data_IF_719017093277
#
_entry.id   IF_719017093277
#
_cell.length_a   1.000
_cell.length_b   1.000
_cell.length_c   1.000
_cell.angle_alpha   90.00
_cell.angle_beta   90.00
_cell.angle_gamma   90.00
#
_symmetry.space_group_name_H-M   'P 1'
#
loop_
_entity.id
_entity.type
_entity.pdbx_description
1 polymer ?
#
# COMPACT_ATOMS: atom_id res chain seq x y z
N UNK A 1 13.84 -3.45 -18.82
CA UNK A 1 13.29 -3.62 -16.98
C UNK A 1 14.02 -3.26 -16.30
N UNK A 2 13.18 -2.77 -14.71
CA UNK A 2 14.03 -2.34 -14.12
C UNK A 2 14.27 -2.94 -12.23
N UNK A 3 12.93 -3.46 -12.70
CA UNK A 3 12.23 -4.54 -11.60
C UNK A 3 11.42 -5.39 -12.18
N UNK A 4 11.09 -6.67 -11.72
CA UNK A 4 10.02 -7.83 -11.65
C UNK A 4 9.39 -7.98 -10.47
N UNK A 5 8.49 -7.97 -10.14
CA UNK A 5 7.27 -8.18 -9.27
C UNK A 5 6.28 -9.34 -9.59
N UNK A 6 6.27 -10.42 -8.41
CA UNK A 6 5.34 -11.04 -8.02
C UNK A 6 4.53 -10.50 -6.94
N UNK A 7 3.14 -10.77 -7.15
CA UNK A 7 2.13 -10.53 -5.93
C UNK A 7 2.33 -11.21 -4.83
N UNK A 8 2.31 -10.61 -3.97
CA UNK A 8 2.63 -11.23 -2.79
C UNK A 8 1.46 -12.05 -1.84
N UNK A 9 -0.05 -11.25 -2.25
CA UNK A 9 -0.95 -11.74 -2.13
C UNK A 9 -2.13 -11.94 -3.16
N UNK A 10 -1.77 -12.97 -3.68
CA UNK A 10 -2.95 -13.00 -4.84
C UNK A 10 -4.51 -13.35 -4.04
N UNK A 11 -5.25 -12.46 -4.38
CA UNK A 11 -6.72 -12.54 -4.46
C UNK A 11 -7.04 -13.62 -4.54
N UNK A 12 -7.10 -14.41 -3.63
CA UNK A 12 -7.46 -15.99 -3.75
C UNK A 12 -8.97 -15.96 -2.88
N UNK A 13 -9.92 -16.82 -3.31
CA UNK A 13 -9.85 -18.14 -4.07
C UNK A 13 -10.01 -17.18 -5.95
N UNK A 14 -9.88 -15.93 -6.18
CA UNK A 14 -10.58 -15.15 -7.36
C UNK A 14 -9.03 -15.58 -8.30
N UNK A 15 -8.03 -15.52 -7.92
CA UNK A 15 -6.84 -15.57 -8.52
C UNK A 15 -6.35 -17.04 -8.07
N UNK A 16 -7.45 -17.94 -8.76
CA UNK A 16 -6.88 -19.35 -8.45
C UNK A 16 -5.39 -19.65 -10.00
N UNK A 17 -4.50 -20.50 -8.96
CA UNK A 17 -3.41 -20.79 -9.88
C UNK A 17 -2.18 -19.41 -10.59
N UNK A 18 -2.77 -18.35 -9.47
CA UNK A 18 -1.17 -17.88 -9.47
C UNK A 18 -0.53 -18.22 -8.34
N UNK A 19 0.86 -18.04 -9.02
CA UNK A 19 1.98 -18.12 -7.81
C UNK A 19 1.77 -16.64 -7.11
N UNK A 20 1.98 -17.35 -5.86
CA UNK A 20 2.42 -16.23 -4.88
C UNK A 20 4.10 -15.92 -5.22
N UNK A 21 4.21 -14.62 -4.72
CA UNK A 21 5.46 -13.88 -4.53
C UNK A 21 5.86 -13.47 -3.45
N UNK A 22 7.41 -14.03 -3.05
CA UNK A 22 8.14 -13.78 -1.79
C UNK A 22 9.51 -12.76 -1.19
N UNK A 23 9.55 -11.95 -2.52
CA UNK A 23 10.15 -10.88 -2.67
C UNK A 23 9.74 -9.37 -2.37
N UNK A 24 10.14 -8.36 -2.22
CA UNK A 24 9.30 -7.25 -2.21
C UNK A 24 9.81 -6.71 -3.20
N UNK A 25 8.86 -6.07 -4.19
CA UNK A 25 9.19 -4.62 -5.11
C UNK A 25 9.90 -3.94 -5.28
N UNK A 26 10.91 -3.62 -5.10
CA UNK A 26 11.90 -2.21 -4.99
C UNK A 26 12.72 -1.76 -6.13
N UNK A 27 12.33 -0.18 -6.51
CA UNK A 27 13.27 -0.06 -7.30
C UNK A 27 13.57 1.60 -6.52
N UNK A 28 14.71 2.09 -7.43
CA UNK A 28 15.04 3.55 -7.23
C UNK A 28 15.06 4.43 -8.37
N UNK A 29 14.48 5.50 -8.54
CA UNK A 29 14.57 6.78 -9.55
C UNK A 29 15.05 7.51 -8.71
N UNK A 30 16.03 8.11 -9.62
CA UNK A 30 17.51 8.77 -9.50
C UNK A 30 17.00 10.53 -9.16
N UNK A 31 17.25 10.78 -8.03
CA UNK A 31 16.78 11.87 -7.62
C UNK A 31 15.25 11.95 -7.10
N UNK A 32 14.56 11.11 -6.92
CA UNK A 32 13.15 11.20 -6.73
C UNK A 32 12.87 10.47 -5.45
N UNK A 33 13.35 9.02 -5.26
CA UNK A 33 13.42 8.41 -4.12
C UNK A 33 13.13 6.74 -4.36
N UNK A 34 12.93 6.05 -3.66
CA UNK A 34 12.95 4.49 -3.93
C UNK A 34 11.40 4.47 -3.47
N UNK A 35 11.10 3.74 -4.75
CA UNK A 35 9.91 2.98 -4.94
C UNK A 35 9.25 1.39 -4.71
N UNK A 36 8.18 1.35 -3.63
CA UNK A 36 8.28 0.44 -3.43
C UNK A 36 6.12 -0.45 -4.32
N UNK A 37 6.15 -1.82 -4.70
CA UNK A 37 5.19 -1.86 -5.54
C UNK A 37 4.05 -2.63 -4.54
N UNK A 38 3.10 -2.25 -4.69
CA UNK A 38 1.71 -3.13 -4.14
C UNK A 38 0.82 -3.12 -4.74
N UNK A 39 1.01 -4.96 -5.82
CA UNK A 39 -0.16 -4.89 -6.54
C UNK A 39 -1.59 -5.15 -5.82
N UNK A 40 -2.68 -4.43 -6.13
CA UNK A 40 -4.03 -4.37 -5.82
C UNK A 40 -4.09 -4.77 -4.58
N UNK A 41 -4.64 -6.30 -4.79
CA UNK A 41 -4.66 -6.91 -3.58
C UNK A 41 -3.69 -6.45 -2.32
N UNK A 42 -2.57 -6.57 -2.52
CA UNK A 42 -1.18 -6.33 -1.68
C UNK A 42 -1.99 -5.03 -0.61
N UNK A 43 -2.01 -4.15 -0.93
CA UNK A 43 -2.64 -2.65 -0.48
C UNK A 43 -3.07 -3.34 0.94
N UNK A 44 -4.42 -4.27 0.96
CA UNK A 44 -5.37 -4.75 2.42
C UNK A 44 -4.16 -5.34 3.22
N UNK A 45 -3.05 -5.81 2.79
CA UNK A 45 -1.95 -5.86 4.11
C UNK A 45 -0.86 -4.99 4.15
N UNK A 46 -1.11 -4.30 5.62
CA UNK A 46 -0.37 -3.59 5.83
C UNK A 46 1.35 -4.18 6.54
N UNK A 47 1.08 -5.25 6.71
CA UNK A 47 2.56 -5.70 6.80
C UNK A 47 3.92 -5.57 5.55
N UNK A 48 3.02 -5.83 4.34
CA UNK A 48 3.83 -5.77 3.69
C UNK A 48 3.82 -3.99 3.04
N UNK A 49 3.42 -3.11 3.11
CA UNK A 49 3.21 -2.03 3.02
C UNK A 49 4.39 -1.17 4.17
N UNK A 50 4.14 -1.58 5.59
CA UNK A 50 5.67 -2.16 6.06
C UNK A 50 6.71 -2.19 6.02
N UNK A 51 7.17 -3.45 5.57
CA UNK A 51 8.14 -4.13 4.67
C UNK A 51 8.62 -2.78 3.48
N UNK A 52 7.97 -2.63 2.97
CA UNK A 52 8.49 -1.80 1.78
C UNK A 52 9.13 -0.53 2.12
N UNK A 53 8.19 0.09 3.26
CA UNK A 53 8.63 1.25 3.99
C UNK A 53 10.14 1.17 4.60
N UNK A 54 10.07 0.12 5.82
CA UNK A 54 11.38 -0.87 6.13
C UNK A 54 12.40 -0.52 5.34
N UNK A 55 12.31 -0.87 4.41
CA UNK A 55 13.34 -1.32 3.32
C UNK A 55 13.53 0.15 2.36
N UNK A 56 12.96 0.91 3.09
CA UNK A 56 12.96 2.23 2.72
C UNK A 56 12.53 3.47 1.21
N UNK A 57 11.23 2.61 0.81
CA UNK A 57 10.15 2.82 0.11
C UNK A 57 9.85 4.32 0.49
N UNK A 58 10.01 5.11 -0.32
CA UNK A 58 9.13 6.88 0.01
C UNK A 58 8.01 6.69 -0.82
N UNK A 59 7.41 6.23 -1.54
CA UNK A 59 6.81 5.72 -2.52
C UNK A 59 6.53 4.55 -2.98
N UNK A 60 4.94 3.97 -2.52
CA UNK A 60 4.23 3.31 -2.82
C UNK A 60 3.13 3.10 -4.20
N UNK A 61 3.73 2.43 -5.17
CA UNK A 61 2.54 2.20 -6.37
C UNK A 61 2.17 0.79 -6.10
N UNK A 62 0.31 1.34 -6.02
CA UNK A 62 -0.71 0.35 -6.22
C UNK A 62 -1.04 0.47 -7.26
N UNK A 63 -0.56 -0.43 -8.22
CA UNK A 63 -1.59 -0.32 -10.01
C UNK A 63 -2.52 -1.83 -9.18
N UNK A 64 -4.24 -1.77 -10.02
CA UNK A 64 -5.05 -2.33 -9.38
C UNK A 64 -6.44 -2.44 -10.95
N UNK A 65 -7.22 -3.36 -10.58
CA UNK A 65 -7.78 -3.48 -11.65
C UNK A 65 -9.38 -4.04 -10.38
N UNK A 66 -9.88 -2.51 -9.67
CA UNK A 66 -11.02 -3.24 -8.76
C UNK A 66 -12.52 -2.50 -9.66
N UNK A 67 -12.97 -3.92 -9.61
CA UNK A 67 -14.54 -3.37 -10.57
C UNK A 67 -15.68 -3.75 -9.52
N UNK A 68 -15.47 -4.06 -8.09
CA UNK A 68 -16.30 -4.34 -7.54
C UNK A 68 -16.27 -3.67 -6.34
N UNK A 69 -17.38 -3.11 -5.45
CA UNK A 69 -18.21 -2.82 -4.61
C UNK A 69 -17.01 -2.23 -2.96
N UNK A 70 -16.20 -2.72 -2.90
CA UNK A 70 -15.53 -2.44 -1.97
C UNK A 70 -14.04 -1.32 -2.03
N UNK A 71 -14.18 -0.70 -3.99
CA UNK A 71 -13.09 -0.09 -3.99
C UNK A 71 -13.19 1.65 -3.54
N UNK A 72 -14.37 2.02 -2.14
CA UNK A 72 -14.32 2.87 -1.31
C UNK A 72 -13.76 2.46 -0.18
N UNK A 73 -13.60 1.28 0.44
CA UNK A 73 -12.61 0.73 1.28
C UNK A 73 -11.22 0.97 1.07
N UNK A 74 -10.91 0.45 -0.01
CA UNK A 74 -9.60 0.70 -0.88
C UNK A 74 -8.92 2.03 -0.88
N UNK A 75 -9.58 3.22 -1.52
CA UNK A 75 -8.97 3.90 -0.86
C UNK A 75 -8.87 4.31 0.23
N UNK A 76 -10.32 4.21 1.25
CA UNK A 76 -9.47 4.73 2.57
C UNK A 76 -8.65 4.14 2.91
N UNK A 77 -8.07 2.90 2.86
CA UNK A 77 -6.73 1.95 3.09
C UNK A 77 -5.71 2.37 2.56
N UNK A 78 -5.81 3.35 0.92
CA UNK A 78 -4.61 3.97 0.81
C UNK A 78 -4.28 4.84 1.46
N UNK A 79 -5.19 5.94 2.10
CA UNK A 79 -5.34 6.79 2.58
C UNK A 79 -4.27 6.59 4.28
N UNK A 80 -4.62 5.43 4.71
CA UNK A 80 -4.64 5.30 5.73
C UNK A 80 -2.88 4.65 6.07
N UNK A 81 -2.67 3.79 5.04
CA UNK A 81 -1.42 3.59 4.34
C UNK A 81 -0.50 4.53 4.21
N UNK A 82 -0.43 6.00 3.64
CA UNK A 82 0.26 6.44 3.48
C UNK A 82 0.44 7.61 4.57
N UNK A 83 0.01 7.62 5.56
CA UNK A 83 -0.41 8.21 6.82
C UNK A 83 0.75 7.14 7.58
N UNK A 84 0.58 6.35 7.90
CA UNK A 84 0.57 4.83 8.81
C UNK A 84 2.41 4.93 8.37
N UNK A 85 3.03 4.93 6.91
CA UNK A 85 3.86 4.41 6.43
C UNK A 85 4.65 5.83 6.59
N UNK A 86 4.11 6.99 6.59
CA UNK A 86 4.70 7.75 6.28
C UNK A 86 5.40 8.57 4.65
N UNK A 87 5.10 7.56 3.86
CA UNK A 87 5.08 7.90 2.55
C UNK A 87 4.28 8.22 1.44
N UNK A 88 4.23 9.13 0.56
CA UNK A 88 3.15 9.19 -1.21
C UNK A 88 2.64 7.40 -1.49
N UNK A 89 1.26 7.25 -1.44
CA UNK A 89 0.72 6.12 -1.93
C UNK A 89 0.03 6.53 -3.29
N UNK A 90 0.32 5.96 -4.14
CA UNK A 90 -0.30 6.42 -6.01
C UNK A 90 -0.90 4.90 -6.13
N UNK A 91 -2.27 5.06 -6.37
CA UNK A 91 -3.31 3.94 -6.43
C UNK A 91 -3.77 4.45 -8.09
N UNK A 92 -3.66 3.19 -8.56
CA UNK A 92 -4.32 3.91 -10.03
C UNK A 92 -5.24 2.32 -10.49
N UNK A 93 -6.10 2.94 -10.81
CA UNK A 93 -7.20 1.66 -10.39
C UNK A 93 -7.38 2.03 -12.52
N UNK A 94 -8.19 0.52 -13.28
CA UNK A 94 -9.07 0.76 -13.86
C UNK A 94 -10.20 2.14 -14.25
N UNK A 95 -10.66 2.30 -15.18
CA UNK A 95 -11.74 2.98 -15.65
C UNK A 95 -13.00 2.21 -16.08
N UNK A 96 -14.30 3.20 -15.83
CA UNK A 96 -15.18 2.50 -16.53
C UNK A 96 -14.91 2.44 -17.66
N UNK A 97 -15.80 1.45 -18.60
CA UNK A 97 -16.89 0.48 -18.18
C UNK A 97 -15.90 -0.62 -17.33
N UNK A 98 -14.59 -0.53 -17.36
CA UNK A 98 -13.65 -2.05 -16.99
C UNK A 98 -13.87 -2.61 -15.45
N UNK A 99 -13.37 -0.91 -14.54
CA UNK A 99 -13.50 -0.77 -13.36
C UNK A 99 -14.13 0.19 -12.80
N UNK A 100 -13.99 0.52 -11.59
CA UNK A 100 -14.52 1.60 -10.77
C UNK A 100 -13.81 3.28 -10.59
N UNK A 101 -12.81 3.07 -11.58
CA UNK A 101 -12.01 4.42 -11.28
C UNK A 101 -11.25 4.89 -10.11
N UNK A 102 -11.69 5.95 -9.53
CA UNK A 102 -11.33 6.47 -8.44
C UNK A 102 -10.02 6.38 -8.17
N UNK A 103 -9.20 6.95 -9.13
CA UNK A 103 -7.50 6.67 -8.54
C UNK A 103 -6.95 7.80 -8.03
N UNK A 104 -6.16 7.72 -7.08
CA UNK A 104 -5.71 8.43 -6.08
C UNK A 104 -4.30 8.83 -5.39
N UNK A 105 -3.65 10.05 -5.78
CA UNK A 105 -2.30 9.83 -5.11
C UNK A 105 -2.63 10.77 -3.70
N UNK A 106 -1.81 10.00 -2.93
CA UNK A 106 -2.01 10.73 -1.24
C UNK A 106 -0.57 10.59 -1.07
N UNK A 107 -0.14 11.96 0.15
CA UNK A 107 0.83 12.74 0.05
C UNK A 107 1.01 11.58 2.00
N UNK A 108 2.17 11.84 2.44
CA UNK A 108 2.76 11.18 4.06
C UNK A 108 2.20 12.15 4.73
N UNK A 109 1.08 12.29 4.79
CA UNK A 109 0.04 12.81 5.69
C UNK A 109 -1.49 12.52 5.93
N UNK A 110 -1.44 11.73 4.64
CA UNK A 110 -3.16 10.95 4.44
C UNK A 110 -3.79 11.97 3.69
N UNK A 111 -3.35 13.12 3.12
CA UNK A 111 -4.01 13.80 2.16
C UNK A 111 -4.35 13.70 1.04
N UNK A 112 -4.88 13.53 0.03
CA UNK A 112 -5.30 13.36 -1.10
C UNK A 112 -4.95 14.50 -1.82
N UNK A 113 -3.91 14.32 -2.62
CA UNK A 113 -3.14 15.48 -3.70
C UNK A 113 -3.50 15.55 -4.80
N UNK A 114 -3.96 14.51 -5.66
CA UNK A 114 -5.13 14.55 -6.82
C UNK A 114 -5.50 13.25 -6.82
N UNK A 115 -6.91 13.27 -7.25
CA UNK A 115 -7.67 12.23 -7.79
C UNK A 115 -8.54 12.24 -8.86
N UNK A 116 -8.68 10.55 -9.68
CA UNK A 116 -9.64 11.19 -10.74
C UNK A 116 -10.99 10.30 -10.23
N UNK A 117 -11.51 10.76 -10.91
CA UNK A 117 -13.19 10.16 -10.84
C UNK A 117 -13.32 8.67 -11.82
N UNK A 118 -14.56 8.44 -12.06
CA UNK A 118 -14.46 6.49 -12.22
C UNK A 118 -14.30 6.67 -14.38
N UNK A 119 -14.44 8.12 -14.79
CA UNK A 119 -13.47 7.93 -16.25
C UNK A 119 -11.95 8.03 -15.97
N UNK A 120 -12.02 7.78 -17.59
CA UNK A 120 -10.38 7.69 -18.02
C UNK A 120 -9.86 9.18 -18.18
N UNK A 121 -8.65 9.20 -17.12
CA UNK A 121 -8.06 10.64 -17.22
C UNK A 121 -6.50 9.80 -16.78
N UNK A 122 -5.71 11.02 -17.25
CA UNK A 122 -4.32 11.26 -16.53
C UNK A 122 -3.84 12.04 -14.98
N UNK A 123 -3.62 11.75 -14.18
CA UNK A 123 -2.95 12.00 -12.86
C UNK A 123 -1.41 12.52 -13.16
N UNK A 124 -0.98 13.56 -12.88
CA UNK A 124 0.23 14.70 -12.58
C UNK A 124 0.46 14.55 -10.79
N UNK A 125 1.22 13.88 -10.59
CA UNK A 125 1.70 13.53 -9.25
C UNK A 125 3.11 14.58 -8.78
N UNK A 126 3.16 15.07 -7.83
CA UNK A 126 4.61 15.72 -7.53
C UNK A 126 4.69 14.90 -6.30
N UNK A 127 5.95 14.61 -5.90
CA UNK A 127 6.57 14.33 -5.07
C UNK A 127 7.28 15.32 -4.72
N UNK A 128 7.40 15.68 -3.21
CA UNK A 128 8.06 16.40 -2.35
C UNK A 128 8.87 15.55 -1.25
N UNK A 129 10.28 15.50 -1.67
CA UNK A 129 11.00 14.73 -0.60
C UNK A 129 11.49 15.18 0.97
N UNK A 130 10.75 16.75 0.27
CA UNK A 130 11.37 17.70 1.99
C UNK A 130 9.85 16.78 2.95
N UNK A 131 8.54 16.98 1.87
CA UNK A 131 7.36 16.44 2.82
C UNK A 131 7.44 15.32 3.51
N UNK A 132 8.16 14.08 2.79
CA UNK A 132 8.17 12.41 3.27
C UNK A 132 9.39 12.78 4.79
N UNK A 133 10.82 13.68 4.57
CA UNK A 133 11.68 14.07 5.21
C UNK A 133 10.92 14.59 6.91
N UNK A 134 9.95 15.68 6.82
CA UNK A 134 9.31 16.12 7.48
C UNK A 134 8.39 15.42 8.04
N UNK A 135 7.25 14.61 7.18
CA UNK A 135 6.71 13.74 7.93
C UNK A 135 7.36 12.27 9.15
N UNK A 136 8.51 12.59 8.02
CA UNK A 136 8.92 11.15 9.43
C UNK A 136 9.78 11.78 10.74
N UNK A 137 10.38 13.35 10.22
CA UNK A 137 11.00 13.87 11.50
C UNK A 137 10.00 14.18 12.33
N UNK A 138 9.04 15.05 12.02
CA UNK A 138 7.62 15.74 12.69
C UNK A 138 6.66 15.23 13.30
N UNK A 139 6.29 14.18 12.56
CA UNK A 139 5.04 13.41 12.26
C UNK A 139 4.32 13.61 11.42
N UNK A 140 2.85 12.06 11.02
CA UNK A 140 1.86 13.19 10.34
C UNK A 140 1.58 14.35 10.91
N UNK A 141 0.83 15.99 10.24
CA UNK A 141 0.77 16.80 10.81
C UNK A 141 1.12 17.31 11.79
N UNK A 142 2.59 17.23 11.68
CA UNK A 142 3.12 17.33 13.38
C UNK A 142 2.87 16.90 14.29
N UNK A 143 2.18 15.48 14.47
CA UNK A 143 1.60 15.09 15.68
C UNK A 143 1.92 13.46 15.37
N UNK A 144 1.52 12.78 14.37
CA UNK A 144 1.78 11.48 15.09
C UNK A 144 2.86 10.98 14.04
N UNK A 145 3.60 10.16 15.21
CA UNK A 145 5.06 9.87 14.82
C UNK A 145 4.84 8.75 14.76
N UNK A 146 4.55 7.83 13.57
CA UNK A 146 4.33 6.40 13.69
C UNK A 146 5.08 5.41 13.31
N UNK A 147 5.89 5.67 12.88
CA UNK A 147 7.65 4.97 12.31
C UNK A 147 8.44 5.07 13.47
N UNK A 148 8.90 6.08 14.39
CA UNK A 148 9.07 5.97 15.34
C UNK A 148 8.67 5.44 16.31
N UNK A 149 7.61 5.29 16.83
CA UNK A 149 6.84 4.91 17.68
C UNK A 149 6.59 3.34 17.53
N UNK A 150 6.84 2.95 16.23
CA UNK A 150 7.17 1.74 16.12
C UNK A 150 8.66 1.09 16.45
N UNK A 151 9.44 1.96 15.82
CA UNK A 151 10.99 1.48 16.07
C UNK A 151 11.49 0.97 17.80
N UNK A 152 10.53 2.58 18.46
CA UNK A 152 10.70 2.86 19.61
C UNK A 152 9.72 1.57 20.97
N UNK A 153 9.51 0.79 20.57
CA UNK A 153 8.06 0.23 20.53
C UNK A 153 8.68 -1.32 21.26
N UNK A 154 8.52 -2.02 22.59
CA UNK A 154 8.68 -3.08 22.91
C UNK A 154 7.98 -4.07 22.84
N UNK A 155 6.67 -3.93 22.08
CA UNK A 155 5.69 -4.89 21.50
C UNK A 155 6.51 -6.29 21.02
N UNK A 156 6.02 -7.25 21.55
CA UNK A 156 6.13 -8.75 20.77
C UNK A 156 5.58 -8.35 19.48
N UNK A 157 5.99 -9.08 18.63
CA UNK A 157 5.40 -9.26 17.37
C UNK A 157 4.71 -10.90 16.89
N UNK A 158 5.03 -11.84 17.96
CA UNK A 158 5.04 -13.48 18.33
C UNK A 158 3.65 -14.03 17.67
N UNK A 159 2.78 -13.09 17.71
CA UNK A 159 1.22 -13.64 17.43
C UNK A 159 0.87 -13.34 15.92
N UNK A 160 2.44 -12.55 15.50
CA UNK A 160 1.72 -11.90 13.40
C UNK A 160 2.21 -13.36 13.07
N UNK A 161 2.79 -14.56 13.81
CA UNK A 161 3.04 -16.02 13.16
C UNK A 161 1.71 -16.85 13.24
N UNK A 162 1.29 -17.22 12.03
CA UNK A 162 0.05 -18.24 12.44
C UNK A 162 -0.08 -19.10 12.84
N UNK A 163 1.10 -19.97 13.22
CA UNK A 163 1.53 -21.07 14.28
C UNK A 163 1.13 -20.45 15.45
N UNK A 164 1.06 -19.23 16.22
CA UNK A 164 1.17 -18.93 17.36
C UNK A 164 -0.21 -17.51 18.00
N UNK A 165 -0.88 -17.63 16.33
CA UNK A 165 -2.31 -16.96 16.75
C UNK A 165 -3.06 -18.07 16.46
N UNK A 166 -4.19 -17.89 17.91
CA UNK A 166 -5.36 -18.69 17.48
C UNK A 166 -6.56 -18.11 16.90
N UNK A 167 -6.95 -17.25 16.43
CA UNK A 167 -7.27 -16.35 15.71
C UNK A 167 -7.32 -17.05 14.18
N UNK A 168 -6.35 -17.21 13.79
CA UNK A 168 -5.55 -17.59 12.46
C UNK A 168 -5.04 -19.03 12.57
N UNK A 169 -5.36 -19.23 13.59
CA UNK A 169 -5.38 -21.25 13.35
C UNK A 169 -6.73 -21.76 13.59
N UNK A 170 -8.01 -20.44 14.01
CA UNK A 170 -9.35 -21.06 14.01
C UNK A 170 -9.84 -20.63 12.67
N UNK A 171 -9.28 -19.93 11.94
CA UNK A 171 -10.18 -19.77 10.43
C UNK A 171 -10.29 -20.78 9.42
N UNK A 172 -11.26 -20.93 8.83
CA UNK A 172 -11.17 -21.94 7.41
C UNK A 172 -10.70 -21.60 6.67
N UNK A 173 -10.78 -22.70 5.80
CA UNK A 173 -10.15 -22.04 4.45
C UNK A 173 -10.77 -21.31 3.84
N UNK A 174 -9.88 -20.32 2.84
CA UNK A 174 -11.17 -19.12 2.07
C UNK A 174 -12.13 -19.42 1.15
N UNK A 175 -12.76 -19.23 1.03
CA UNK A 175 -14.13 -19.09 0.36
C UNK A 175 -14.33 -18.02 -0.52
N UNK A 176 -14.98 -18.71 -1.88
CA UNK A 176 -15.38 -18.20 -2.98
C UNK A 176 -16.87 -17.74 -2.30
N UNK A 177 -17.66 -16.41 -2.02
CA UNK A 177 -19.06 -16.12 -2.24
C UNK A 177 -20.03 -16.86 -3.34
#
# INVERSE_FOLDING_TARGET
VVTRYNKIYPFYPYEEGVAQGVELGLFDVPNVGRFGIANCYDIWFPELTRALTLAGATIVLNPVLTNTNDRDIEVSIVRATAAQQQCYVVSVNGAEPFAKGCSLAVDPHGTVTQELTETAGVMRVEIDANEIARSRERGVRDLGQTLKSYRDSGMSLAHYKSEESAVLTALGALKKP
#
